data_IF_301577395571
#
_entry.id   IF_301577395571
#
_cell.length_a   1.000
_cell.length_b   1.000
_cell.length_c   1.000
_cell.angle_alpha   90.00
_cell.angle_beta   90.00
_cell.angle_gamma   90.00
#
_symmetry.space_group_name_H-M   'P 1'
#
loop_
_entity.id
_entity.type
_entity.pdbx_description
1 polymer ?
#
# COMPACT_ATOMS: atom_id res chain seq x y z
N UNK A 1 11.80 -19.44 -22.16
CA UNK A 1 10.36 -18.56 -21.07
C UNK A 1 9.82 -19.61 -20.37
N UNK A 2 9.44 -20.91 -21.21
CA UNK A 2 8.87 -22.09 -20.07
C UNK A 2 9.56 -22.51 -19.07
N UNK A 3 10.47 -23.07 -19.55
CA UNK A 3 11.80 -23.50 -18.70
C UNK A 3 12.12 -22.90 -17.52
N UNK A 4 12.46 -21.75 -17.81
CA UNK A 4 12.56 -20.37 -16.98
C UNK A 4 11.43 -20.42 -15.26
N UNK A 5 10.32 -20.48 -16.62
CA UNK A 5 9.17 -20.53 -15.08
C UNK A 5 8.66 -21.52 -14.56
N UNK A 6 9.78 -22.92 -14.88
CA UNK A 6 9.34 -24.38 -14.13
C UNK A 6 10.35 -23.88 -13.33
N UNK A 7 11.31 -23.70 -13.70
CA UNK A 7 12.71 -23.08 -12.47
C UNK A 7 11.95 -22.52 -11.81
N UNK A 8 11.68 -21.32 -11.71
CA UNK A 8 10.90 -20.41 -10.81
C UNK A 8 10.54 -20.94 -9.63
N UNK A 9 9.08 -21.41 -10.76
CA UNK A 9 8.25 -22.60 -9.62
C UNK A 9 8.77 -23.09 -8.85
N UNK A 10 9.59 -24.50 -8.96
CA UNK A 10 10.40 -25.19 -8.33
C UNK A 10 10.69 -24.61 -6.90
N UNK A 11 11.77 -23.48 -7.31
CA UNK A 11 12.57 -22.63 -6.34
C UNK A 11 11.50 -22.19 -5.48
N UNK A 12 9.89 -21.28 -5.68
CA UNK A 12 9.14 -20.78 -4.64
C UNK A 12 8.57 -22.17 -4.26
N UNK A 13 8.43 -23.35 -4.51
CA UNK A 13 7.98 -24.41 -3.41
C UNK A 13 8.83 -24.74 -2.40
N UNK A 14 9.99 -24.77 -3.24
CA UNK A 14 11.76 -25.12 -2.20
C UNK A 14 11.46 -24.47 -0.88
N UNK A 15 11.27 -23.25 -1.25
CA UNK A 15 11.58 -21.74 -0.13
C UNK A 15 10.79 -22.23 0.59
N UNK A 16 8.91 -22.59 0.71
CA UNK A 16 8.39 -22.67 1.64
C UNK A 16 8.50 -24.28 2.09
N UNK A 17 9.03 -25.15 1.61
CA UNK A 17 9.43 -26.68 2.45
C UNK A 17 10.77 -26.36 3.10
N UNK A 18 11.90 -25.44 2.48
CA UNK A 18 12.91 -24.77 3.02
C UNK A 18 12.18 -24.40 4.95
N UNK A 19 11.94 -23.26 5.08
CA UNK A 19 11.12 -22.31 5.87
C UNK A 19 10.54 -22.93 6.96
N UNK A 20 9.03 -24.11 6.21
CA UNK A 20 8.56 -24.53 6.99
C UNK A 20 9.12 -26.12 7.58
N UNK A 21 10.50 -26.62 7.23
CA UNK A 21 10.73 -27.84 7.59
C UNK A 21 11.51 -27.65 8.90
N UNK A 22 12.14 -25.94 8.91
CA UNK A 22 12.86 -25.48 9.90
C UNK A 22 11.62 -24.66 10.98
N UNK A 23 10.58 -24.90 10.90
CA UNK A 23 9.69 -24.48 11.89
C UNK A 23 9.38 -22.91 11.59
N UNK A 24 9.79 -22.34 10.65
CA UNK A 24 9.34 -20.95 10.34
C UNK A 24 7.89 -21.18 9.88
N UNK A 25 7.24 -19.68 10.13
CA UNK A 25 5.86 -19.32 10.12
C UNK A 25 6.16 -18.37 8.54
N UNK A 26 5.10 -19.08 7.85
CA UNK A 26 4.55 -17.86 6.96
C UNK A 26 3.77 -16.76 7.23
N UNK A 27 3.92 -15.43 7.12
CA UNK A 27 3.61 -14.25 7.25
C UNK A 27 3.31 -13.53 5.96
N UNK A 28 1.90 -13.21 5.84
CA UNK A 28 1.74 -12.34 4.36
C UNK A 28 1.93 -10.92 5.56
N UNK A 29 2.87 -9.99 5.20
CA UNK A 29 2.94 -8.65 5.53
C UNK A 29 2.09 -7.99 4.23
N UNK A 30 1.44 -6.46 5.23
CA UNK A 30 0.97 -5.67 4.33
C UNK A 30 1.58 -5.05 3.28
N UNK A 31 1.37 -5.24 1.50
CA UNK A 31 1.53 -4.46 0.76
C UNK A 31 1.26 -2.93 0.87
N UNK A 32 0.53 -2.22 1.08
CA UNK A 32 0.00 -1.19 0.99
C UNK A 32 0.77 -0.79 2.11
N UNK A 33 1.53 0.64 2.22
CA UNK A 33 2.38 0.71 3.77
C UNK A 33 2.82 2.21 3.37
N UNK A 34 2.37 2.73 4.31
CA UNK A 34 2.91 4.16 4.83
C UNK A 34 4.11 4.84 4.98
N UNK A 35 4.76 3.90 5.30
CA UNK A 35 6.15 4.19 5.54
C UNK A 35 7.45 2.65 4.40
N UNK A 36 8.21 4.10 4.19
CA UNK A 36 9.87 3.57 3.29
C UNK A 36 10.02 2.09 4.58
N UNK A 37 9.74 0.99 4.64
CA UNK A 37 10.25 -0.08 4.99
C UNK A 37 11.93 -0.24 4.80
N UNK A 38 12.65 0.11 3.84
CA UNK A 38 13.74 -0.19 3.64
C UNK A 38 14.64 0.61 3.26
N UNK A 39 14.23 2.03 2.72
CA UNK A 39 14.69 3.55 3.00
C UNK A 39 15.88 2.99 1.37
N UNK A 40 15.04 2.38 0.47
CA UNK A 40 16.20 2.04 -0.52
C UNK A 40 15.32 2.84 -1.60
N UNK A 41 14.47 3.74 -1.80
CA UNK A 41 14.62 4.59 -2.48
C UNK A 41 12.87 5.15 -2.63
N UNK A 42 12.62 5.50 -3.57
CA UNK A 42 10.98 6.61 -3.81
C UNK A 42 10.01 5.08 -4.25
N UNK A 43 8.60 5.22 -3.22
CA UNK A 43 7.83 4.19 -3.52
C UNK A 43 6.99 4.16 -4.63
N UNK A 44 5.90 3.26 -4.78
CA UNK A 44 4.86 3.52 -5.59
C UNK A 44 3.55 4.57 -4.84
N UNK A 45 3.50 5.20 -5.92
CA UNK A 45 1.85 5.65 -5.43
C UNK A 45 0.01 4.88 -5.29
N UNK A 46 -0.08 4.21 -4.36
CA UNK A 46 -1.70 3.98 -4.36
C UNK A 46 -2.48 4.89 -3.92
N UNK A 47 -3.37 4.93 -4.99
CA UNK A 47 -4.55 6.15 -5.15
C UNK A 47 -5.52 5.91 -4.95
N UNK A 48 -6.58 6.17 -4.44
CA UNK A 48 -8.20 6.30 -4.80
C UNK A 48 -8.62 7.45 -5.11
N UNK A 49 -7.99 8.44 -5.00
CA UNK A 49 -8.43 9.77 -5.35
C UNK A 49 -8.66 10.29 -6.95
N UNK A 50 -8.53 9.35 -7.94
CA UNK A 50 -8.91 9.69 -9.06
C UNK A 50 -10.32 8.86 -9.17
N UNK A 51 -10.67 8.11 -8.57
CA UNK A 51 -12.28 7.42 -8.86
C UNK A 51 -12.97 8.22 -7.95
N UNK A 52 -12.66 8.79 -6.97
CA UNK A 52 -13.69 9.58 -6.38
C UNK A 52 -13.58 11.00 -6.87
N UNK A 53 -12.95 11.43 -7.39
CA UNK A 53 -12.93 12.67 -8.43
C UNK A 53 -14.22 12.68 -9.47
N UNK A 54 -13.96 11.33 -10.26
CA UNK A 54 -14.88 11.08 -10.97
C UNK A 54 -15.94 10.75 -10.30
N UNK A 55 -16.17 10.00 -9.82
CA UNK A 55 -17.58 9.94 -8.64
C UNK A 55 -18.11 11.27 -8.24
N UNK A 56 -17.42 12.29 -7.66
CA UNK A 56 -18.25 13.76 -7.92
C UNK A 56 -18.19 14.75 -8.42
N UNK A 57 -17.72 14.25 -9.63
CA UNK A 57 -17.89 15.25 -10.77
C UNK A 57 -19.44 14.70 -11.53
N UNK A 58 -19.69 13.44 -11.33
CA UNK A 58 -20.51 12.33 -12.32
C UNK A 58 -21.72 12.74 -10.86
N UNK A 59 -21.64 13.23 -9.60
CA UNK A 59 -22.10 13.55 -9.00
C UNK A 59 -22.80 15.23 -8.97
N UNK A 60 -21.76 16.50 -9.27
CA UNK A 60 -22.38 17.50 -9.17
C UNK A 60 -23.09 17.48 -10.64
N UNK A 61 -22.55 16.99 -11.47
CA UNK A 61 -23.10 17.06 -12.73
C UNK A 61 -24.91 17.04 -12.72
N UNK A 62 -25.13 16.40 -12.02
CA UNK A 62 -26.84 15.43 -11.42
C UNK A 62 -27.28 16.56 -10.21
N UNK A 63 -26.25 16.94 -9.44
CA UNK A 63 -26.88 17.75 -8.19
C UNK A 63 -25.77 18.88 -7.95
N UNK A 64 -25.67 20.02 -8.68
CA UNK A 64 -24.86 21.46 -9.22
C UNK A 64 -24.71 21.63 -7.25
N UNK A 65 -24.00 22.09 -6.90
CA UNK A 65 -23.54 23.25 -5.97
C UNK A 65 -24.59 24.68 -5.92
N UNK A 66 -24.83 25.11 -4.47
CA UNK A 66 -26.18 26.17 -4.36
C UNK A 66 -25.67 27.09 -4.75
N UNK A 67 -26.31 27.81 -5.58
CA UNK A 67 -26.23 29.40 -5.66
C UNK A 67 -26.34 30.29 -4.71
N UNK A 68 -25.53 31.33 -4.74
CA UNK A 68 -24.97 32.12 -3.87
C UNK A 68 -26.82 32.93 -2.92
N UNK A 69 -27.66 33.07 -4.18
CA UNK A 69 -28.90 32.93 -3.67
C UNK A 69 -29.13 32.36 -2.65
N UNK A 70 -29.40 31.15 -2.72
CA UNK A 70 -29.75 29.49 -1.84
C UNK A 70 -29.06 29.41 -1.08
N UNK A 71 -27.86 30.02 -0.70
CA UNK A 71 -26.99 30.24 0.13
C UNK A 71 -27.49 31.19 1.58
N UNK A 72 -27.88 32.77 0.71
CA UNK A 72 -28.14 33.68 1.22
C UNK A 72 -29.69 33.81 2.01
N UNK A 73 -30.71 32.85 1.26
CA UNK A 73 -32.16 32.07 1.59
C UNK A 73 -31.93 31.39 2.88
N UNK A 74 -30.91 30.73 2.86
CA UNK A 74 -30.79 30.11 3.74
C UNK A 74 -30.44 30.46 5.18
N UNK A 75 -29.38 31.22 5.12
CA UNK A 75 -28.81 31.90 5.90
C UNK A 75 -30.20 32.80 6.67
N UNK A 76 -30.57 33.82 5.74
CA UNK A 76 -31.80 34.47 6.53
C UNK A 76 -32.86 33.35 6.81
N UNK A 77 -33.52 32.54 6.53
CA UNK A 77 -34.42 31.32 7.11
C UNK A 77 -33.46 31.14 8.82
N UNK A 78 -32.44 30.94 9.02
CA UNK A 78 -31.91 30.82 9.80
C UNK A 78 -32.03 31.69 10.87
N UNK A 79 -31.61 33.33 10.54
CA UNK A 79 -31.90 34.35 11.16
C UNK A 79 -33.15 34.65 11.93
N UNK A 80 -34.27 34.69 10.86
CA UNK A 80 -35.71 34.65 10.77
C UNK A 80 -36.23 33.39 12.30
N UNK A 81 -35.37 32.02 11.76
CA UNK A 81 -36.05 31.55 13.02
C UNK A 81 -35.92 31.20 14.03
N UNK A 82 -34.32 31.97 14.35
CA UNK A 82 -33.98 32.34 15.41
C UNK A 82 -34.67 33.65 16.34
N UNK A 83 -35.09 34.96 15.41
CA UNK A 83 -35.77 35.40 15.93
C UNK A 83 -36.85 34.95 16.67
N UNK A 84 -37.48 34.32 15.36
CA UNK A 84 -38.81 33.40 16.47
C UNK A 84 -38.91 32.63 17.57
N UNK A 85 -38.09 32.02 17.88
CA UNK A 85 -37.70 30.94 19.04
C UNK A 85 -37.26 32.11 20.08
N UNK A 86 -36.78 33.68 19.73
CA UNK A 86 -36.17 34.63 20.38
C UNK A 86 -37.42 35.66 21.28
N UNK A 87 -38.04 35.76 20.33
CA UNK A 87 -39.66 36.09 20.35
C UNK A 87 -40.60 35.34 21.58
N UNK A 88 -40.62 34.35 20.66
CA UNK A 88 -41.64 33.03 21.95
C UNK A 88 -41.21 33.11 23.46
N UNK A 89 -39.89 33.22 23.32
CA UNK A 89 -39.34 32.86 24.76
C UNK A 89 -39.62 34.35 25.53
N UNK A 90 -39.38 35.36 24.91
CA UNK A 90 -39.33 36.62 25.48
C UNK A 90 -41.29 37.18 26.00
N UNK A 91 -42.03 36.50 24.91
CA UNK A 91 -43.48 36.11 25.24
C UNK A 91 -44.09 35.31 26.36
N UNK A 92 -43.24 34.75 27.07
CA UNK A 92 -43.32 33.36 27.81
C UNK A 92 -43.94 32.34 27.22
N UNK A 93 -44.18 32.12 25.69
CA UNK A 93 -45.03 31.04 25.18
C UNK A 93 -45.26 29.58 25.59
N UNK A 94 -45.78 28.90 25.46
CA UNK A 94 -46.22 27.73 26.09
C UNK A 94 -44.62 26.80 25.84
N UNK A 95 -44.35 26.51 26.67
CA UNK A 95 -42.85 25.22 26.72
C UNK A 95 -43.24 24.10 25.14
N UNK A 96 -44.48 23.87 25.14
CA UNK A 96 -45.05 23.27 23.77
C UNK A 96 -44.34 23.92 21.93
N UNK A 97 -45.05 25.38 22.23
CA UNK A 97 -44.79 26.44 20.79
C UNK A 97 -43.59 26.53 20.97
N UNK A 98 -42.92 26.73 22.36
CA UNK A 98 -41.14 27.11 22.18
C UNK A 98 -40.33 25.70 21.73
N UNK A 99 -41.18 24.58 21.77
CA UNK A 99 -39.81 23.66 21.20
C UNK A 99 -40.03 23.50 19.90
N UNK A 100 -41.15 23.68 19.25
CA UNK A 100 -41.57 23.37 17.91
C UNK A 100 -40.86 24.35 17.58
N UNK A 101 -40.41 25.22 17.76
CA UNK A 101 -39.93 26.21 16.74
C UNK A 101 -38.56 25.95 16.97
N UNK A 102 -37.73 25.88 18.04
CA UNK A 102 -36.51 25.40 17.99
C UNK A 102 -36.02 23.78 17.27
N UNK A 103 -37.29 22.84 16.84
CA UNK A 103 -37.06 22.07 16.26
C UNK A 103 -37.10 22.62 14.64
N UNK A 104 -37.93 23.50 14.63
CA UNK A 104 -37.50 24.14 13.33
C UNK A 104 -36.26 25.18 12.92
N UNK A 105 -35.96 25.47 13.72
CA UNK A 105 -34.66 26.11 13.90
C UNK A 105 -33.11 25.07 13.99
N UNK A 106 -33.16 24.09 14.31
CA UNK A 106 -32.49 23.44 14.20
C UNK A 106 -31.94 22.38 12.59
N UNK A 107 -33.78 22.13 12.10
CA UNK A 107 -33.87 21.91 10.56
C UNK A 107 -32.98 23.08 9.94
N UNK A 108 -33.41 24.10 9.72
CA UNK A 108 -32.72 24.70 9.23
C UNK A 108 -31.13 25.14 9.18
N UNK A 109 -30.56 25.48 10.26
CA UNK A 109 -29.32 24.89 10.79
C UNK A 109 -29.06 24.00 10.02
N UNK A 110 -29.24 22.57 9.63
CA UNK A 110 -28.50 21.35 9.31
C UNK A 110 -28.99 21.34 7.72
N UNK A 111 -29.82 22.14 7.10
CA UNK A 111 -29.96 22.39 5.69
C UNK A 111 -28.72 23.73 5.81
N UNK A 112 -28.61 24.15 6.15
CA UNK A 112 -27.59 25.48 5.71
C UNK A 112 -26.10 24.65 5.99
N UNK A 113 -25.48 23.64 6.96
CA UNK A 113 -24.45 23.00 6.75
C UNK A 113 -24.03 22.15 6.01
N UNK A 114 -25.70 21.54 5.13
CA UNK A 114 -25.11 20.83 3.87
C UNK A 114 -24.73 21.52 2.88
N UNK A 115 -25.60 22.56 2.25
CA UNK A 115 -25.75 23.73 1.54
C UNK A 115 -24.02 24.37 1.71
N UNK A 116 -23.56 24.49 3.09
CA UNK A 116 -22.48 25.52 3.41
C UNK A 116 -21.14 23.96 2.94
N UNK A 117 -21.18 22.45 3.38
CA UNK A 117 -20.51 21.58 2.74
C UNK A 117 -20.27 22.06 1.30
N UNK A 118 -21.94 21.55 0.42
CA UNK A 118 -21.80 21.19 -0.66
C UNK A 118 -21.32 22.53 -1.49
N UNK A 119 -21.68 23.44 -1.20
CA UNK A 119 -20.44 24.65 -1.67
C UNK A 119 -19.24 24.54 -2.02
N UNK A 120 -18.26 23.95 -1.15
CA UNK A 120 -17.08 23.73 -0.86
C UNK A 120 -16.45 22.51 -1.85
N UNK A 121 -17.24 21.83 -2.16
CA UNK A 121 -17.35 20.64 -3.23
C UNK A 121 -16.75 21.16 -4.74
N UNK A 122 -15.36 20.87 -5.03
CA UNK A 122 -15.06 21.48 -6.14
C UNK A 122 -15.08 20.10 -7.05
N UNK A 123 -15.15 20.48 -8.18
CA UNK A 123 -14.71 18.59 -9.18
C UNK A 123 -13.27 18.85 -9.75
N UNK A 124 -12.97 17.73 -9.95
CA UNK A 124 -11.52 17.08 -10.20
C UNK A 124 -10.90 16.72 -8.75
N UNK A 125 -9.32 16.38 -9.71
CA UNK A 125 -8.33 15.76 -8.34
C UNK A 125 -8.04 17.40 -6.99
N UNK A 126 -8.17 17.30 -6.24
CA UNK A 126 -7.63 18.13 -5.19
C UNK A 126 -6.03 18.59 -5.72
N UNK A 127 -6.19 19.79 -5.71
CA UNK A 127 -4.69 20.92 -5.89
C UNK A 127 -4.63 21.80 -5.13
N UNK A 128 -2.93 21.86 -4.50
CA UNK A 128 -2.44 22.75 -3.63
C UNK A 128 -1.16 23.59 -4.24
N UNK A 129 -0.99 24.41 -4.87
CA UNK A 129 0.39 25.23 -5.38
C UNK A 129 0.04 24.88 -6.66
N UNK A 130 -0.66 24.51 -7.22
CA UNK A 130 -0.67 24.05 -8.92
C UNK A 130 -0.44 23.24 -9.21
N UNK A 131 0.02 21.99 -8.14
CA UNK A 131 -0.27 20.44 -8.16
C UNK A 131 -1.01 19.93 -7.81
N UNK A 132 -1.36 18.93 -8.07
CA UNK A 132 -1.92 17.87 -7.62
C UNK A 132 -1.86 17.55 -5.92
N UNK A 133 -3.02 17.87 -5.22
CA UNK A 133 -2.66 17.95 -3.78
C UNK A 133 -2.64 16.39 -3.12
N UNK A 134 -1.65 15.72 -3.41
CA UNK A 134 -1.34 14.32 -2.72
C UNK A 134 -1.13 14.40 -1.07
N UNK A 135 -1.07 15.71 -0.33
CA UNK A 135 -1.30 15.71 1.13
C UNK A 135 -1.91 14.41 1.91
N UNK A 136 -3.02 14.17 1.25
CA UNK A 136 -3.98 13.28 1.70
C UNK A 136 -4.02 11.42 1.18
N UNK A 137 -2.29 11.65 0.11
CA UNK A 137 -2.24 10.43 -0.39
C UNK A 137 -0.74 10.24 -0.59
N UNK A 138 -0.17 9.13 -0.57
CA UNK A 138 0.92 8.56 -0.52
C UNK A 138 2.24 8.92 -1.80
N UNK A 139 3.51 8.60 -1.12
CA UNK A 139 4.57 9.60 -1.68
C UNK A 139 4.77 9.09 -2.99
N UNK A 140 5.95 9.52 -3.93
CA UNK A 140 6.19 9.79 -5.42
C UNK A 140 7.34 8.46 -5.88
N UNK A 141 7.46 8.19 -7.23
CA UNK A 141 8.24 7.20 -7.32
C UNK A 141 9.37 7.63 -8.30
N UNK A 142 10.81 6.15 -8.03
CA UNK A 142 11.81 6.56 -8.35
C UNK A 142 12.23 6.02 -10.18
N UNK A 143 13.02 6.56 -10.56
CA UNK A 143 13.00 6.41 -12.12
C UNK A 143 14.55 5.36 -12.26
N UNK A 144 14.46 4.30 -12.53
CA UNK A 144 15.72 3.52 -12.53
C UNK A 144 15.79 2.81 -13.80
N UNK A 145 16.78 2.98 -14.67
CA UNK A 145 16.87 2.09 -15.94
C UNK A 145 18.37 0.66 -16.18
N UNK A 146 17.66 0.10 -15.36
CA UNK A 146 19.01 -0.60 -15.51
C UNK A 146 18.85 -2.56 -16.03
N UNK A 147 19.57 -3.22 -16.23
CA UNK A 147 19.03 -4.33 -16.41
C UNK A 147 18.80 -5.63 -15.54
N UNK A 148 19.42 -4.49 -14.68
CA UNK A 148 18.99 -5.52 -13.19
C UNK A 148 18.14 -5.14 -11.97
N UNK A 149 17.56 -4.05 -12.17
CA UNK A 149 16.61 -3.19 -11.31
C UNK A 149 15.10 -3.87 -11.90
N UNK A 150 14.39 -3.35 -11.23
CA UNK A 150 12.94 -3.81 -12.02
C UNK A 150 12.04 -3.15 -10.52
N UNK A 151 11.02 -2.64 -11.34
CA UNK A 151 9.97 -1.69 -10.73
C UNK A 151 9.33 -2.65 -9.85
N UNK A 152 8.94 -3.90 -9.68
CA UNK A 152 8.30 -4.85 -8.80
C UNK A 152 9.19 -6.16 -9.57
N UNK A 153 9.58 -6.54 -8.21
CA UNK A 153 10.17 -7.84 -7.66
C UNK A 153 9.37 -8.64 -6.26
N UNK A 154 10.32 -9.49 -6.06
CA UNK A 154 9.75 -10.88 -4.99
C UNK A 154 10.67 -11.15 -3.83
N UNK A 155 10.58 -10.61 -2.54
CA UNK A 155 11.75 -10.69 -1.63
C UNK A 155 10.77 -11.79 -0.54
N UNK A 156 11.88 -12.48 -0.04
CA UNK A 156 11.86 -13.88 0.83
C UNK A 156 12.82 -12.96 2.09
N UNK A 157 12.10 -12.77 2.97
CA UNK A 157 12.70 -12.07 4.33
C UNK A 157 12.33 -12.99 5.69
N UNK A 158 13.49 -14.12 5.80
CA UNK A 158 13.04 -14.65 7.37
C UNK A 158 13.71 -14.22 7.81
N UNK A 159 13.13 -13.77 9.46
CA UNK A 159 13.16 -13.41 11.01
C UNK A 159 13.60 -14.24 11.47
N UNK A 160 14.66 -14.30 12.68
CA UNK A 160 15.11 -14.90 13.61
C UNK A 160 15.20 -14.32 14.37
N UNK A 161 14.23 -14.54 15.39
CA UNK A 161 14.06 -13.89 17.05
C UNK A 161 15.36 -15.08 17.92
N UNK A 162 15.69 -13.99 18.57
CA UNK A 162 17.46 -14.35 19.43
C UNK A 162 18.61 -15.29 18.82
N UNK A 163 18.70 -14.65 17.62
CA UNK A 163 19.25 -15.01 16.56
C UNK A 163 20.96 -14.07 16.89
N UNK A 164 22.20 -14.47 17.01
CA UNK A 164 23.36 -13.93 16.17
C UNK A 164 23.36 -13.63 14.72
N UNK A 165 24.22 -12.97 14.20
CA UNK A 165 25.02 -12.97 12.87
C UNK A 165 25.32 -14.18 12.45
N UNK A 166 25.85 -14.91 13.21
CA UNK A 166 26.59 -16.30 12.71
C UNK A 166 25.25 -17.12 12.12
N UNK A 167 24.12 -17.15 13.36
CA UNK A 167 22.97 -17.58 13.16
C UNK A 167 22.25 -17.43 11.57
N UNK A 168 22.39 -16.10 11.29
CA UNK A 168 21.42 -15.24 10.49
C UNK A 168 22.00 -16.30 9.08
N UNK A 169 23.99 -15.99 9.08
CA UNK A 169 24.96 -16.74 8.06
C UNK A 169 24.73 -17.90 7.73
N UNK A 170 24.70 -18.77 8.75
CA UNK A 170 24.28 -20.19 8.92
C UNK A 170 22.52 -20.47 8.20
N UNK A 171 21.77 -20.06 7.99
CA UNK A 171 20.53 -19.99 8.11
C UNK A 171 20.85 -19.45 6.53
N UNK A 172 20.90 -18.60 5.86
CA UNK A 172 20.92 -18.29 4.40
C UNK A 172 21.95 -18.74 3.95
N UNK A 173 23.35 -19.45 4.22
CA UNK A 173 24.35 -20.27 3.74
C UNK A 173 23.39 -22.18 3.63
N UNK A 174 22.69 -22.45 4.46
CA UNK A 174 22.06 -23.57 4.69
C UNK A 174 20.49 -23.55 3.60
N UNK A 175 19.86 -22.74 3.67
CA UNK A 175 18.86 -22.24 2.47
C UNK A 175 19.59 -22.05 0.81
N UNK A 176 20.86 -21.50 0.78
CA UNK A 176 21.33 -21.49 -0.99
C UNK A 176 21.56 -23.11 -1.03
N UNK A 177 22.27 -23.44 -0.18
CA UNK A 177 22.37 -24.93 -0.63
C UNK A 177 21.87 -25.67 -0.50
N UNK A 178 20.10 -25.87 -0.02
CA UNK A 178 19.00 -26.55 0.17
C UNK A 178 18.38 -26.15 -1.43
N UNK A 179 18.54 -24.63 -1.79
CA UNK A 179 18.07 -24.37 -2.92
C UNK A 179 18.69 -25.58 -4.56
N UNK A 180 20.07 -25.09 -4.50
CA UNK A 180 20.81 -25.83 -5.09
C UNK A 180 20.71 -27.39 -5.23
N UNK A 181 20.51 -27.58 -4.02
CA UNK A 181 20.06 -29.61 -4.34
C UNK A 181 19.14 -29.64 -4.57
N UNK A 182 17.80 -28.51 -4.31
CA UNK A 182 16.49 -28.99 -4.87
C UNK A 182 16.25 -28.77 -6.42
N UNK A 183 17.12 -27.70 -6.98
CA UNK A 183 17.38 -28.04 -8.73
C UNK A 183 18.01 -29.04 -8.88
N UNK A 184 19.31 -29.46 -8.44
CA UNK A 184 19.64 -30.43 -9.15
C UNK A 184 18.76 -31.71 -8.82
N UNK A 185 18.09 -32.40 -7.64
CA UNK A 185 17.20 -33.52 -7.80
C UNK A 185 16.08 -33.50 -8.55
N UNK A 186 15.56 -32.36 -8.77
CA UNK A 186 13.76 -32.09 -9.11
C UNK A 186 13.97 -31.37 -10.56
N UNK A 187 14.80 -30.72 -11.12
CA UNK A 187 14.78 -29.87 -12.09
C UNK A 187 15.95 -30.39 -12.70
N UNK A 188 16.81 -31.14 -12.75
CA UNK A 188 17.84 -31.50 -13.61
C UNK A 188 17.81 -31.61 -15.22
N UNK A 189 16.42 -31.98 -15.79
CA UNK A 189 16.47 -32.29 -17.00
C UNK A 189 16.21 -30.40 -17.47
N UNK A 190 15.63 -29.76 -16.95
CA UNK A 190 15.57 -28.12 -16.74
C UNK A 190 16.80 -27.55 -17.55
N UNK A 191 17.75 -27.94 -15.55
CA UNK A 191 19.09 -27.79 -15.45
C UNK A 191 19.74 -27.70 -16.91
N UNK A 192 19.84 -29.43 -17.42
CA UNK A 192 20.62 -29.60 -18.49
C UNK A 192 20.19 -28.77 -19.75
N UNK A 193 18.58 -28.28 -20.08
CA UNK A 193 18.29 -27.63 -21.51
C UNK A 193 19.44 -26.12 -21.09
N UNK A 194 19.22 -25.66 -19.53
CA UNK A 194 19.96 -24.17 -19.40
C UNK A 194 21.57 -24.50 -19.29
N UNK A 195 21.56 -25.32 -19.20
CA UNK A 195 23.43 -25.50 -19.58
C UNK A 195 23.73 -25.56 -21.04
N UNK A 196 22.99 -26.41 -22.01
CA UNK A 196 22.94 -26.57 -23.69
C UNK A 196 22.84 -24.81 -23.87
N UNK A 197 21.87 -24.17 -23.75
CA UNK A 197 21.54 -23.30 -24.55
C UNK A 197 21.63 -22.07 -24.05
N UNK A 198 22.37 -21.63 -22.56
CA UNK A 198 22.56 -20.37 -22.12
C UNK A 198 24.19 -20.31 -21.18
N UNK A 199 24.31 -21.65 -20.60
CA UNK A 199 25.56 -21.61 -19.72
C UNK A 199 25.84 -23.05 -19.25
N UNK A 200 26.87 -23.44 -20.02
CA UNK A 200 27.94 -24.80 -19.89
C UNK A 200 27.92 -24.85 -18.33
N UNK A 201 28.61 -23.65 -17.45
CA UNK A 201 28.54 -24.41 -16.43
C UNK A 201 27.87 -24.32 -14.97
N UNK A 202 26.38 -23.86 -15.15
CA UNK A 202 25.87 -23.75 -14.31
C UNK A 202 25.27 -24.90 -13.59
N UNK A 203 25.21 -25.84 -13.92
CA UNK A 203 25.19 -27.09 -13.18
C UNK A 203 26.70 -27.35 -12.50
N UNK A 204 27.64 -27.00 -12.62
CA UNK A 204 28.81 -27.25 -12.41
C UNK A 204 28.59 -26.53 -11.18
N UNK A 205 28.39 -25.14 -11.48
CA UNK A 205 28.55 -23.80 -9.84
C UNK A 205 27.53 -24.81 -8.87
N UNK A 206 25.83 -25.27 -9.20
CA UNK A 206 25.17 -25.53 -8.57
C UNK A 206 26.14 -26.83 -7.37
N UNK A 207 26.53 -27.59 -8.38
CA UNK A 207 27.24 -29.03 -8.05
C UNK A 207 28.20 -28.61 -6.69
N UNK A 208 28.82 -27.31 -7.14
CA UNK A 208 29.87 -26.94 -6.14
C UNK A 208 29.19 -26.00 -4.94
N UNK A 209 28.45 -25.61 -5.18
CA UNK A 209 27.67 -24.66 -3.84
C UNK A 209 27.17 -25.65 -2.68
N UNK A 210 25.80 -26.86 -3.34
CA UNK A 210 25.76 -27.76 -2.83
C UNK A 210 26.60 -28.57 -2.20
N UNK A 211 27.67 -28.73 -2.25
CA UNK A 211 28.30 -29.62 -1.84
C UNK A 211 29.69 -28.87 -1.01
N UNK A 212 29.73 -27.79 -1.06
CA UNK A 212 30.83 -26.99 -0.20
C UNK A 212 30.70 -27.18 1.02
N UNK A 213 31.64 -27.76 1.63
CA UNK A 213 31.71 -27.58 3.34
C UNK A 213 32.04 -26.33 4.12
N UNK A 214 32.72 -25.38 3.50
CA UNK A 214 33.01 -23.90 4.22
C UNK A 214 32.22 -22.86 4.15
N UNK A 215 31.60 -22.43 5.18
CA UNK A 215 31.09 -20.98 5.55
C UNK A 215 31.09 -20.16 4.12
N UNK A 216 30.18 -19.79 3.09
CA UNK A 216 29.62 -18.75 2.60
C UNK A 216 29.95 -17.45 2.90
N UNK A 217 30.76 -17.31 3.79
CA UNK A 217 30.77 -15.86 4.64
C UNK A 217 31.41 -14.96 3.96
N UNK A 218 32.22 -15.10 2.56
CA UNK A 218 32.19 -14.09 2.13
C UNK A 218 30.93 -13.31 1.09
N UNK A 219 29.93 -14.32 0.35
CA UNK A 219 28.84 -13.64 -0.47
C UNK A 219 28.13 -13.25 0.34
N UNK A 220 27.88 -13.41 1.77
CA UNK A 220 26.53 -13.08 2.82
C UNK A 220 26.75 -11.54 3.60
N UNK A 221 27.84 -10.89 3.15
CA UNK A 221 28.12 -9.66 3.87
C UNK A 221 27.24 -8.36 2.87
N UNK A 222 26.91 -8.88 1.96
CA UNK A 222 25.98 -8.23 1.01
C UNK A 222 24.93 -8.22 1.41
N UNK A 223 24.10 -9.31 1.98
CA UNK A 223 22.89 -9.78 1.93
C UNK A 223 22.35 -8.79 3.24
N UNK A 224 23.61 -9.27 4.41
CA UNK A 224 23.46 -8.79 5.73
C UNK A 224 22.97 -7.21 5.99
N UNK A 225 23.83 -6.20 4.80
CA UNK A 225 23.28 -4.97 4.77
C UNK A 225 22.25 -4.45 3.94
N UNK A 226 21.22 -5.27 3.38
CA UNK A 226 19.73 -5.35 3.11
C UNK A 226 18.77 -5.45 4.28
N UNK A 227 19.38 -6.71 5.48
CA UNK A 227 17.93 -6.71 6.49
C UNK A 227 18.49 -6.14 7.36
N UNK A 228 19.43 -5.76 8.19
CA UNK A 228 19.30 -4.86 9.46
C UNK A 228 19.96 -3.11 8.54
N UNK A 229 18.39 -2.34 7.90
CA UNK A 229 19.02 -0.45 8.59
C UNK A 229 17.32 -0.58 8.04
#
# INVERSE_FOLDING_TARGET
>A
IAVIAQIRNALALATHSFFQEHHFLYVHTPIITTSDCEGAGEMFQVTTLISEAEMLEKDLIKNPPPLEADMEAAKQLVSERGLAVKQLKDAKASKADTGASVVELNKAKESLLKLDERSKLKPGIPQKDGKIDYTQDFFAPEQSHTSRHLAEFWMVEPEIAFADLQDDMNCAEAYVKYMCKWLLEKCLDDMEFMAKSYDKGCINRLKMVASTNTNLSIILYLISWMIFK
#
